data_IF_833578329863
#
_entry.id   IF_833578329863
#
_cell.length_a   1.000
_cell.length_b   1.000
_cell.length_c   1.000
_cell.angle_alpha   90.00
_cell.angle_beta   90.00
_cell.angle_gamma   90.00
#
_symmetry.space_group_name_H-M   'P 1'
#
loop_
_entity.id
_entity.type
_entity.pdbx_description
1 polymer ?
#
# COMPACT_ATOMS: atom_id res chain seq x y z
N UNK A 1 16.95 -6.27 12.93
CA UNK A 1 16.75 -4.96 12.15
C UNK A 1 15.80 -5.22 11.55
N UNK A 2 14.08 -4.63 11.67
CA UNK A 2 13.39 -4.67 10.97
C UNK A 2 13.22 -4.38 9.79
N UNK A 3 13.17 -4.85 8.78
CA UNK A 3 12.75 -4.61 7.39
C UNK A 3 11.61 -4.28 7.03
N UNK A 4 11.54 -2.96 6.56
CA UNK A 4 10.85 -2.04 6.20
C UNK A 4 9.39 -1.93 4.62
N UNK A 5 9.02 -3.61 5.27
CA UNK A 5 8.44 -4.08 4.18
C UNK A 5 6.91 -3.50 4.67
N UNK A 6 6.43 -3.19 5.86
CA UNK A 6 5.25 -2.28 6.40
C UNK A 6 4.84 -1.22 5.15
N UNK A 7 5.72 -0.73 5.13
CA UNK A 7 5.22 1.01 3.91
C UNK A 7 4.76 0.11 2.42
N UNK A 8 4.93 -0.51 2.24
CA UNK A 8 4.72 -1.00 0.85
C UNK A 8 3.26 -2.46 1.04
N UNK A 9 3.68 -3.01 2.02
CA UNK A 9 2.08 -3.62 2.64
C UNK A 9 1.26 -2.88 2.86
N UNK A 10 1.28 -1.72 3.36
CA UNK A 10 0.54 -0.83 4.42
C UNK A 10 -0.39 -0.17 2.60
N UNK A 11 0.90 -0.06 1.99
CA UNK A 11 -0.37 0.68 0.43
C UNK A 11 -1.03 -0.70 -0.26
N UNK A 12 -0.54 -1.72 -0.17
CA UNK A 12 -1.17 -2.33 -1.03
C UNK A 12 -2.63 -2.92 -0.26
N UNK A 13 -2.43 -2.51 1.24
CA UNK A 13 -3.99 -3.11 2.04
C UNK A 13 -4.38 -1.59 1.05
N UNK A 14 -4.33 -0.90 1.41
CA UNK A 14 -5.38 0.70 0.76
C UNK A 14 -5.84 0.43 -0.36
N UNK A 15 -5.35 0.14 -1.09
CA UNK A 15 -5.86 -0.64 -2.63
C UNK A 15 -6.95 -1.70 -2.58
N UNK A 16 -7.36 -2.10 -1.39
CA UNK A 16 -8.53 -3.50 -1.25
C UNK A 16 -9.90 -2.94 -1.77
N UNK A 17 -10.67 -3.64 -2.86
CA UNK A 17 -11.70 -2.93 -3.06
C UNK A 17 -11.34 -2.19 -4.51
N UNK A 18 -10.28 -2.17 -5.15
CA UNK A 18 -10.64 -1.35 -6.34
C UNK A 18 -10.71 -2.55 -7.22
N UNK A 19 -11.54 -2.17 -8.27
CA UNK A 19 -12.04 -2.69 -9.69
C UNK A 19 -11.23 -2.57 -10.67
N UNK A 20 -10.86 -3.37 -11.77
CA UNK A 20 -10.40 -3.26 -12.93
C UNK A 20 -11.93 -2.28 -13.88
N UNK A 21 -11.54 -1.77 -14.63
CA UNK A 21 -12.43 -1.21 -15.73
C UNK A 21 -12.16 -1.81 -17.16
N UNK A 22 -13.92 -0.98 -17.65
CA UNK A 22 -14.57 -1.73 -19.25
C UNK A 22 -13.70 -0.88 -19.60
N UNK A 23 -13.19 0.64 -19.93
CA UNK A 23 -12.18 1.27 -20.34
C UNK A 23 -10.95 2.32 -19.99
N UNK A 24 -10.30 2.27 -20.73
CA UNK A 24 -9.06 3.31 -20.10
C UNK A 24 -9.73 5.13 -19.74
N UNK A 25 -10.69 4.68 -18.46
CA UNK A 25 -11.42 5.96 -18.08
C UNK A 25 -11.67 5.99 -16.43
N UNK A 26 -11.79 6.67 -15.84
CA UNK A 26 -11.77 6.74 -14.59
C UNK A 26 -10.93 5.70 -13.61
N UNK A 27 -9.82 5.44 -14.27
CA UNK A 27 -8.72 4.52 -13.57
C UNK A 27 -8.32 5.26 -11.93
N UNK A 28 -8.36 6.20 -11.41
CA UNK A 28 -8.17 6.48 -10.10
C UNK A 28 -9.55 6.37 -8.88
N UNK A 29 -10.64 6.31 -9.74
CA UNK A 29 -11.47 5.61 -9.26
C UNK A 29 -11.52 4.12 -8.64
N UNK A 30 -11.98 4.11 -7.64
CA UNK A 30 -12.08 2.51 -7.31
C UNK A 30 -13.08 1.76 -7.66
N UNK A 31 -14.20 1.94 -7.91
CA UNK A 31 -15.40 1.60 -8.31
C UNK A 31 -15.99 1.87 -9.73
N UNK A 32 -16.02 3.10 -10.23
CA UNK A 32 -16.30 3.67 -11.16
C UNK A 32 -16.08 3.02 -12.49
N UNK A 33 -16.84 3.33 -13.30
CA UNK A 33 -16.33 2.36 -14.69
C UNK A 33 -16.00 0.86 -14.52
N UNK A 34 -16.01 0.04 -13.58
CA UNK A 34 -15.84 -1.26 -13.50
C UNK A 34 -16.81 -1.97 -14.30
N UNK A 35 -15.50 -3.26 -14.54
CA UNK A 35 -15.57 -4.09 -15.58
C UNK A 35 -14.49 -5.24 -15.69
N UNK A 36 -14.21 -5.90 -16.91
CA UNK A 36 -13.49 -7.03 -17.17
C UNK A 36 -12.46 -6.93 -18.36
N UNK A 37 -12.04 -5.62 -18.52
CA UNK A 37 -10.74 -5.46 -19.41
C UNK A 37 -9.90 -5.34 -19.29
N UNK A 38 -9.46 -5.42 -18.00
CA UNK A 38 -7.86 -5.09 -17.41
C UNK A 38 -7.40 -3.89 -17.40
N UNK A 39 -8.39 -2.72 -17.80
CA UNK A 39 -7.49 -1.37 -18.24
C UNK A 39 -7.77 -0.88 -16.21
N UNK A 40 -6.58 -0.29 -15.67
CA UNK A 40 -6.01 -0.11 -14.26
C UNK A 40 -5.57 1.30 -14.70
N UNK A 41 -5.50 2.15 -13.08
CA UNK A 41 -4.55 2.69 -12.69
C UNK A 41 -3.05 2.13 -13.09
N UNK A 42 -2.80 0.74 -12.61
CA UNK A 42 -1.84 0.07 -12.51
C UNK A 42 -0.87 -0.34 -13.68
N UNK A 43 -1.40 -0.53 -14.72
CA UNK A 43 -1.33 -0.63 -15.89
C UNK A 43 -0.91 1.06 -16.42
N UNK A 44 -1.93 1.66 -17.00
CA UNK A 44 -1.36 2.88 -17.10
C UNK A 44 -0.16 3.27 -16.33
N UNK A 45 0.02 3.22 -15.02
CA UNK A 45 1.19 3.59 -14.48
C UNK A 45 2.50 3.18 -14.52
N UNK A 46 2.46 1.80 -14.58
CA UNK A 46 3.16 0.66 -15.02
C UNK A 46 3.82 1.37 -16.91
N UNK A 47 3.17 1.74 -17.60
CA UNK A 47 3.27 2.06 -18.96
C UNK A 47 4.29 3.54 -18.96
N UNK A 48 3.75 4.31 -17.73
CA UNK A 48 4.34 5.35 -17.93
C UNK A 48 5.82 5.47 -17.54
N UNK A 49 5.30 4.53 -16.40
CA UNK A 49 7.15 4.09 -15.58
C UNK A 49 8.17 4.11 -16.34
N UNK A 50 7.48 2.76 -17.36
CA UNK A 50 8.44 1.48 -18.60
C UNK A 50 8.62 2.07 -20.03
N UNK A 51 7.76 2.97 -20.50
CA UNK A 51 7.37 3.35 -21.93
C UNK A 51 6.62 1.95 -22.95
N UNK A 52 6.07 1.20 -21.84
CA UNK A 52 5.40 0.28 -22.39
C UNK A 52 3.89 1.01 -22.80
N UNK A 53 2.77 -0.22 -23.54
CA UNK A 53 1.26 -0.22 -23.61
C UNK A 53 0.98 -1.21 -23.63
N UNK A 54 0.84 -1.71 -22.14
CA UNK A 54 0.36 -2.85 -21.61
C UNK A 54 -1.01 -3.00 -20.71
N UNK A 55 -1.42 -1.73 -20.53
CA UNK A 55 -2.69 -1.31 -20.03
C UNK A 55 -3.77 -2.07 -20.52
N UNK A 56 -4.80 -2.87 -20.04
CA UNK A 56 -5.41 -3.54 -20.91
C UNK A 56 -5.15 -5.18 -20.64
N UNK A 57 -4.02 -5.28 -20.28
CA UNK A 57 -3.47 -6.90 -20.14
C UNK A 57 -3.65 -6.99 -18.87
N UNK A 58 -3.53 -8.77 -18.27
CA UNK A 58 -3.64 -8.92 -16.84
C UNK A 58 -2.39 -7.95 -16.69
N UNK A 59 -2.58 -7.84 -14.64
CA UNK A 59 -2.32 -6.34 -13.87
C UNK A 59 -1.51 -6.98 -12.81
N UNK A 60 -1.46 -8.23 -12.22
CA UNK A 60 -0.97 -8.82 -10.89
C UNK A 60 0.39 -8.78 -11.08
N UNK A 61 1.17 -8.58 -12.15
CA UNK A 61 2.74 -7.65 -12.06
C UNK A 61 3.05 -6.91 -11.82
N UNK A 62 1.71 -5.90 -12.78
CA UNK A 62 2.07 -4.57 -12.59
C UNK A 62 1.19 -3.70 -11.40
N UNK A 63 0.62 -4.45 -10.68
CA UNK A 63 0.41 -3.90 -9.17
C UNK A 63 0.95 -4.12 -8.57
N UNK A 64 1.97 -5.40 -8.38
CA UNK A 64 3.19 -5.38 -7.23
C UNK A 64 4.09 -4.24 -7.33
N UNK A 65 4.55 -4.08 -9.47
CA UNK A 65 5.50 -3.15 -9.25
C UNK A 65 4.67 -1.70 -9.05
N UNK A 66 3.77 -1.56 -8.43
CA UNK A 66 3.09 -0.04 -8.97
C UNK A 66 3.00 -0.30 -7.00
N UNK A 67 2.84 -1.02 -6.65
CA UNK A 67 3.01 -0.53 -4.95
C UNK A 67 4.15 -0.65 -4.59
N UNK A 68 5.19 -0.92 -5.14
CA UNK A 68 6.65 -0.93 -4.71
C UNK A 68 7.01 0.81 -5.13
N UNK A 69 6.53 1.31 -6.41
CA UNK A 69 6.76 2.53 -6.64
C UNK A 69 6.21 3.43 -6.03
N UNK A 70 4.93 3.44 -5.85
CA UNK A 70 3.63 4.23 -5.04
C UNK A 70 4.67 4.26 -3.50
N UNK A 71 5.04 3.08 -2.83
CA UNK A 71 5.51 2.87 -1.00
C UNK A 71 6.93 3.51 -1.26
N UNK A 72 8.29 3.63 -2.22
CA UNK A 72 9.23 3.82 -2.29
C UNK A 72 9.79 5.04 -3.05
N UNK A 73 8.77 5.43 -4.51
CA UNK A 73 9.42 5.84 -5.37
C UNK A 73 10.74 5.11 -6.33
N UNK A 74 10.47 5.26 -7.75
CA UNK A 74 10.76 4.38 -8.74
C UNK A 74 12.39 3.77 -8.21
N UNK A 75 13.29 4.65 -8.54
CA UNK A 75 14.22 4.22 -8.03
C UNK A 75 14.69 3.71 -7.12
N UNK A 76 13.84 3.57 -6.14
CA UNK A 76 14.17 2.55 -5.10
C UNK A 76 13.30 1.02 -5.21
N UNK A 77 11.94 1.25 -5.96
CA UNK A 77 11.70 0.12 -6.03
C UNK A 77 12.54 -0.84 -7.34
N UNK A 78 12.66 -0.32 -7.95
CA UNK A 78 13.99 -0.85 -8.80
C UNK A 78 15.15 -1.64 -8.11
N UNK A 79 15.82 -1.02 -7.17
CA UNK A 79 16.70 -1.49 -6.05
C UNK A 79 15.73 -2.91 -5.08
N UNK A 80 14.70 -2.42 -4.81
CA UNK A 80 13.71 -3.54 -4.54
C UNK A 80 13.90 -4.98 -4.74
N UNK A 81 13.63 -4.44 -6.00
CA UNK A 81 13.01 -5.42 -6.96
C UNK A 81 14.64 -6.51 -7.36
N UNK A 82 15.59 -5.77 -7.42
CA UNK A 82 16.64 -6.75 -7.67
C UNK A 82 17.17 -6.14 -9.28
N UNK A 83 16.34 -5.10 -9.99
CA UNK A 83 16.27 -4.87 -11.69
C UNK A 83 15.11 -4.00 -11.86
N UNK A 84 14.52 -4.42 -12.48
CA UNK A 84 13.20 -3.20 -13.37
C UNK A 84 12.12 -3.51 -12.94
N UNK A 85 10.57 -3.22 -13.06
CA UNK A 85 9.57 -3.51 -13.08
C UNK A 85 9.45 -4.64 -13.50
N UNK A 86 8.22 -5.13 -12.84
CA UNK A 86 7.71 -6.15 -13.66
C UNK A 86 6.34 -6.78 -14.07
N UNK A 87 6.22 -6.84 -15.28
CA UNK A 87 4.59 -6.96 -15.68
C UNK A 87 4.62 -8.82 -15.80
N UNK A 88 5.07 -9.28 -16.24
CA UNK A 88 5.36 -10.48 -16.24
C UNK A 88 5.76 -11.72 -15.17
N UNK A 89 5.36 -12.91 -14.95
CA UNK A 89 5.29 -12.95 -13.67
C UNK A 89 6.23 -14.30 -13.56
N UNK A 90 7.11 -14.38 -14.53
CA UNK A 90 8.26 -15.78 -14.65
C UNK A 90 9.24 -14.40 -14.62
N UNK A 91 9.60 -13.25 -15.01
CA UNK A 91 10.50 -12.62 -15.04
C UNK A 91 10.84 -12.17 -13.65
N UNK A 92 9.69 -11.46 -12.65
CA UNK A 92 9.60 -11.33 -11.68
C UNK A 92 9.97 -12.01 -10.44
N UNK A 93 9.53 -13.38 -10.38
CA UNK A 93 10.35 -14.42 -10.29
C UNK A 93 11.34 -14.93 -9.96
N UNK A 94 12.18 -14.56 -11.13
CA UNK A 94 13.70 -14.75 -11.66
C UNK A 94 14.11 -13.84 -11.30
N UNK A 95 13.74 -12.46 -11.19
CA UNK A 95 14.50 -11.20 -10.88
C UNK A 95 14.74 -11.64 -8.98
N UNK A 96 13.52 -11.83 -8.16
CA UNK A 96 13.75 -11.79 -7.19
C UNK A 96 13.94 -13.28 -6.40
N UNK A 97 14.56 -14.12 -7.63
CA UNK A 97 15.13 -15.34 -7.27
C UNK A 97 14.18 -16.56 -6.29
N UNK A 98 12.80 -16.34 -6.55
CA UNK A 98 11.87 -16.81 -5.70
C UNK A 98 11.98 -18.57 -5.97
N UNK A 99 11.36 -19.05 -4.64
CA UNK A 99 12.12 -20.24 -4.11
C UNK A 99 10.73 -20.86 -3.76
N UNK A 100 10.88 -22.23 -3.43
CA UNK A 100 9.59 -22.54 -2.70
C UNK A 100 10.30 -23.04 -1.44
N UNK A 101 9.60 -21.86 -0.69
CA UNK A 101 10.30 -22.35 0.82
C UNK A 101 8.75 -21.81 2.16
N UNK A 102 9.56 -21.71 3.42
CA UNK A 102 7.90 -21.07 3.39
C UNK A 102 7.95 -19.30 3.50
N UNK A 103 6.94 -18.68 3.84
CA UNK A 103 7.10 -17.48 3.61
C UNK A 103 6.92 -16.58 4.51
N UNK A 104 7.31 -15.23 4.24
CA UNK A 104 8.03 -14.50 5.16
C UNK A 104 6.99 -13.20 4.88
N UNK A 105 6.79 -12.18 6.06
CA UNK A 105 5.73 -10.86 5.66
C UNK A 105 6.92 -10.23 4.86
N UNK A 106 6.37 -9.28 3.95
CA UNK A 106 6.93 -8.34 2.76
C UNK A 106 7.53 -9.38 1.64
N UNK A 107 7.31 -11.18 1.29
CA UNK A 107 7.41 -11.01 0.24
C UNK A 107 6.12 -10.72 -1.12
N UNK A 108 7.17 -11.53 -1.72
CA UNK A 108 6.60 -11.58 -3.12
C UNK A 108 6.27 -12.66 -3.79
N UNK A 109 4.84 -13.43 -3.75
CA UNK A 109 4.73 -14.52 -3.94
C UNK A 109 3.98 -14.84 -5.31
N UNK A 110 4.86 -15.78 -5.59
CA UNK A 110 4.58 -16.37 -7.16
C UNK A 110 4.10 -17.95 -7.34
N UNK A 111 2.93 -17.59 -8.21
CA UNK A 111 2.27 -18.97 -8.26
C UNK A 111 2.08 -19.87 -9.69
N UNK A 112 3.03 -20.84 -9.29
CA UNK A 112 2.88 -21.89 -10.32
C UNK A 112 1.65 -22.22 -11.05
N UNK A 113 1.48 -22.07 -12.26
CA UNK A 113 -0.12 -22.55 -12.93
C UNK A 113 0.44 -23.75 -13.89
N UNK A 114 -0.06 -25.02 -12.99
CA UNK A 114 0.37 -26.73 -14.03
C UNK A 114 0.03 -26.18 -15.34
N UNK A 115 -1.33 -26.17 -16.04
CA UNK A 115 -1.94 -26.18 -17.46
C UNK A 115 -1.20 -25.37 -18.37
N UNK A 116 -0.36 -23.75 -17.90
CA UNK A 116 0.10 -22.95 -18.28
C UNK A 116 1.90 -23.27 -18.23
N UNK A 117 2.26 -24.37 -17.63
CA UNK A 117 3.55 -24.40 -17.10
C UNK A 117 4.57 -23.50 -16.92
N UNK A 118 3.81 -22.34 -15.79
CA UNK A 118 4.63 -21.47 -16.14
C UNK A 118 4.27 -20.57 -14.85
N UNK A 119 5.16 -19.92 -13.76
CA UNK A 119 4.49 -18.84 -13.22
C UNK A 119 3.20 -17.92 -14.05
N UNK A 120 2.31 -17.63 -13.53
CA UNK A 120 1.14 -17.19 -14.01
C UNK A 120 0.11 -16.12 -13.07
N UNK A 121 0.68 -16.01 -11.70
CA UNK A 121 -0.21 -15.01 -10.80
C UNK A 121 0.72 -14.81 -9.86
N UNK A 122 0.59 -13.34 -9.29
CA UNK A 122 1.53 -13.08 -8.25
C UNK A 122 0.95 -11.90 -7.17
N UNK A 123 1.73 -11.85 -6.02
CA UNK A 123 0.73 -10.96 -4.49
C UNK A 123 1.86 -10.69 -3.56
N UNK A 124 1.91 -9.76 -2.48
CA UNK A 124 2.53 -9.54 -1.94
C UNK A 124 2.08 -9.82 -0.18
N UNK A 125 2.67 -11.00 0.67
CA UNK A 125 2.88 -11.37 1.53
C UNK A 125 2.56 -9.99 2.64
N UNK A 126 1.30 -10.27 3.34
CA UNK A 126 1.26 -9.13 4.37
C UNK A 126 1.50 -9.86 5.60
N UNK A 127 1.02 -10.92 5.55
CA UNK A 127 1.05 -11.72 7.44
C UNK A 127 0.95 -12.93 7.11
N UNK A 128 1.70 -13.54 8.19
CA UNK A 128 2.60 -15.18 8.12
C UNK A 128 1.46 -15.49 9.43
N UNK A 129 1.31 -16.90 9.86
CA UNK A 129 1.33 -16.99 11.02
C UNK A 129 1.53 -19.18 10.87
N UNK A 130 1.25 -19.68 12.15
CA UNK A 130 2.05 -21.15 11.75
C UNK A 130 1.16 -21.78 10.80
N UNK A 131 -0.48 -21.74 10.41
CA UNK A 131 -1.24 -22.35 9.46
C UNK A 131 -1.20 -21.92 7.93
N UNK A 132 -1.01 -20.26 7.75
CA UNK A 132 -1.21 -19.73 6.76
C UNK A 132 -0.27 -18.15 6.37
N UNK A 133 -0.39 -18.28 5.20
CA UNK A 133 0.09 -17.37 4.75
C UNK A 133 -1.10 -16.59 4.41
N UNK A 134 -0.86 -14.78 4.28
CA UNK A 134 -2.13 -13.89 3.77
C UNK A 134 -1.21 -12.94 2.76
N UNK A 135 -2.54 -12.77 1.69
CA UNK A 135 -1.72 -12.12 0.61
C UNK A 135 -2.46 -10.67 0.25
N UNK A 136 -2.01 -9.63 -0.17
CA UNK A 136 -2.84 -8.75 -1.27
C UNK A 136 -2.32 -9.06 -2.90
N UNK A 137 -3.58 -9.27 -3.46
CA UNK A 137 -3.33 -9.38 -4.78
C UNK A 137 -4.09 -8.63 -5.72
N UNK A 138 -3.22 -8.01 -6.93
CA UNK A 138 -3.75 -7.37 -7.99
C UNK A 138 -4.71 -8.35 -9.45
N UNK A 139 -5.44 -8.03 -9.43
CA UNK A 139 -5.98 -9.30 -10.83
C UNK A 139 -6.61 -10.33 -10.19
N UNK A 140 -7.34 -10.63 -9.16
CA UNK A 140 -7.78 -11.55 -8.47
C UNK A 140 -9.46 -11.17 -8.08
N UNK A 141 -10.24 -12.08 -7.49
CA UNK A 141 -11.16 -11.45 -6.92
C UNK A 141 -10.77 -12.39 -5.68
N UNK A 142 -12.33 -12.53 -4.56
CA UNK A 142 -12.45 -12.75 -3.21
C UNK A 142 -13.16 -14.39 -3.24
N UNK A 143 -12.63 -15.03 -4.34
CA UNK A 143 -12.96 -16.60 -4.92
C UNK A 143 -11.72 -17.41 -3.80
N UNK A 144 -11.73 -18.55 -3.09
CA UNK A 144 -10.98 -19.37 -2.49
C UNK A 144 -9.67 -19.32 -3.76
N UNK A 145 -8.90 -19.77 -3.32
CA UNK A 145 -7.51 -20.27 -3.81
C UNK A 145 -7.09 -19.33 -5.14
N UNK A 146 -6.10 -19.47 -6.11
CA UNK A 146 -5.38 -18.35 -7.14
C UNK A 146 -6.31 -18.66 -8.15
N UNK A 147 -6.91 -17.01 -8.33
CA UNK A 147 -7.51 -16.55 -9.26
C UNK A 147 -6.35 -15.85 -10.52
N UNK A 148 -6.47 -16.14 -11.45
CA UNK A 148 -5.46 -15.57 -12.58
C UNK A 148 -5.96 -14.62 -13.32
N UNK A 149 -6.85 -14.82 -13.45
CA UNK A 149 -7.53 -13.42 -14.37
C UNK A 149 -9.04 -12.91 -13.50
N UNK A 150 -8.59 -11.93 -12.43
CA UNK A 150 -9.83 -11.56 -12.04
C UNK A 150 -9.95 -9.70 -11.55
N UNK A 151 -11.11 -9.23 -11.36
CA UNK A 151 -11.59 -8.12 -11.74
C UNK A 151 -11.12 -7.10 -10.58
N UNK A 152 -10.38 -7.21 -9.56
CA UNK A 152 -10.48 -6.92 -8.56
C UNK A 152 -8.64 -7.12 -7.72
N UNK A 153 -8.50 -5.53 -6.43
CA UNK A 153 -7.10 -6.24 -5.55
C UNK A 153 -8.04 -6.74 -4.57
N UNK A 154 -7.87 -7.69 -3.60
CA UNK A 154 -8.23 -8.80 -2.98
C UNK A 154 -7.55 -9.10 -1.95
N UNK A 155 -7.62 -9.13 -0.85
CA UNK A 155 -7.03 -10.41 0.22
C UNK A 155 -6.94 -11.73 0.08
N UNK A 156 -6.02 -12.54 0.21
CA UNK A 156 -5.94 -13.74 0.38
C UNK A 156 -5.60 -14.53 1.41
N UNK A 157 -5.97 -16.31 1.21
CA UNK A 157 -5.02 -16.95 2.66
C UNK A 157 -5.23 -17.70 2.38
N UNK A 158 -4.02 -18.41 2.30
CA UNK A 158 -3.68 -20.38 1.56
C UNK A 158 -3.07 -20.75 2.63
N UNK A 159 -3.00 -21.75 2.82
CA UNK A 159 -1.86 -23.11 3.70
C UNK A 159 -0.46 -22.59 3.47
N UNK A 160 0.50 -22.68 4.88
CA UNK A 160 1.34 -22.42 4.96
C UNK A 160 2.74 -23.14 3.93
N UNK A 161 2.36 -24.00 3.56
CA UNK A 161 3.05 -25.35 3.14
C UNK A 161 2.28 -25.28 1.40
N UNK A 162 1.55 -24.28 0.89
CA UNK A 162 1.18 -24.55 -0.18
C UNK A 162 1.85 -24.35 -1.66
N UNK A 163 1.56 -26.10 -2.25
CA UNK A 163 2.62 -26.46 -2.85
C UNK A 163 3.01 -25.18 -4.73
N UNK A 164 1.96 -24.59 -4.39
CA UNK A 164 2.15 -23.83 -6.00
C UNK A 164 3.04 -22.62 -5.92
N UNK A 165 3.10 -22.38 -4.64
CA UNK A 165 3.85 -20.75 -4.03
C UNK A 165 5.41 -20.64 -4.44
N UNK A 166 5.84 -20.03 -4.84
CA UNK A 166 7.18 -19.72 -4.29
C UNK A 166 7.16 -18.42 -3.94
N UNK A 167 8.45 -17.58 -3.10
CA UNK A 167 8.39 -16.66 -2.56
C UNK A 167 10.06 -16.17 -2.69
N UNK A 168 9.98 -14.72 -3.43
CA UNK A 168 11.04 -14.12 -3.28
C UNK A 168 11.15 -12.45 -2.46
N UNK A 169 12.41 -12.34 -1.81
CA UNK A 169 12.11 -11.61 -0.40
C UNK A 169 12.93 -10.21 -1.47
N UNK A 170 12.11 -9.07 -1.40
CA UNK A 170 12.83 -7.91 -2.32
C UNK A 170 13.67 -7.38 -1.09
N UNK A 171 15.21 -6.38 -1.72
CA UNK A 171 16.06 -6.76 -1.25
C UNK A 171 15.78 -5.03 -0.16
N UNK A 172 15.20 -5.59 0.84
CA UNK A 172 14.30 -4.45 2.18
C UNK A 172 15.65 -3.66 2.26
N UNK A 173 16.56 -4.07 3.16
CA UNK A 173 17.88 -3.73 3.06
C UNK A 173 18.76 -2.66 1.97
N UNK A 174 18.61 -2.59 1.19
CA UNK A 174 19.11 -1.88 0.55
C UNK A 174 18.59 -0.45 -0.18
N UNK A 175 17.27 -0.37 0.62
CA UNK A 175 16.57 0.61 0.11
C UNK A 175 17.03 1.50 1.77
N UNK A 176 17.97 1.57 2.55
CA UNK A 176 17.74 1.93 3.63
C UNK A 176 16.68 1.50 4.64
N UNK A 177 17.13 1.78 6.35
CA UNK A 177 15.73 1.61 7.04
C UNK A 177 16.08 3.47 6.79
N UNK A 178 15.36 3.98 6.06
CA UNK A 178 14.78 5.23 6.58
C UNK A 178 14.04 5.19 7.76
N UNK A 179 14.97 5.10 8.99
CA UNK A 179 14.00 5.24 10.21
C UNK A 179 13.41 6.58 9.88
N UNK A 180 11.81 6.22 9.73
CA UNK A 180 11.23 6.26 9.74
C UNK A 180 11.22 7.43 10.79
N UNK A 181 11.20 9.08 10.32
CA UNK A 181 11.66 9.86 11.44
C UNK A 181 10.82 10.33 12.55
N UNK A 182 10.11 9.12 12.80
CA UNK A 182 8.98 9.04 13.62
C UNK A 182 9.57 9.72 15.18
N UNK A 183 10.78 9.41 15.27
CA UNK A 183 11.66 10.58 16.71
C UNK A 183 12.13 11.59 16.15
N UNK A 184 12.05 12.46 14.86
CA UNK A 184 12.24 13.47 14.45
C UNK A 184 10.77 14.39 14.36
N UNK A 185 9.98 13.90 14.11
CA UNK A 185 8.76 13.85 13.91
C UNK A 185 8.28 14.40 15.35
N UNK A 186 8.21 13.38 15.76
CA UNK A 186 7.74 13.30 17.31
C UNK A 186 8.46 14.65 18.27
N UNK A 187 9.70 14.70 18.01
CA UNK A 187 10.35 15.60 18.14
C UNK A 187 10.39 17.32 18.16
N UNK A 188 9.96 17.20 16.81
CA UNK A 188 9.45 18.78 15.81
C UNK A 188 8.28 18.96 16.30
N UNK A 189 7.30 18.07 16.91
CA UNK A 189 6.06 18.13 17.57
C UNK A 189 5.96 18.63 18.86
N UNK A 190 6.85 18.04 19.69
CA UNK A 190 7.38 18.52 21.17
C UNK A 190 8.23 19.93 21.21
N UNK A 191 8.98 20.52 20.08
CA UNK A 191 9.40 21.37 20.69
C UNK A 191 9.35 22.36 19.59
N UNK A 192 8.51 22.36 18.50
CA UNK A 192 8.44 23.39 17.53
C UNK A 192 7.05 23.88 17.76
N UNK A 193 5.87 23.08 17.95
CA UNK A 193 4.75 23.56 18.60
C UNK A 193 3.69 23.33 16.96
N UNK A 194 2.27 23.55 16.95
CA UNK A 194 1.72 23.72 15.72
C UNK A 194 1.85 25.19 14.99
N UNK A 195 1.93 25.21 13.69
CA UNK A 195 1.67 26.28 12.96
C UNK A 195 0.15 27.00 12.85
N UNK A 196 -0.18 27.97 13.81
CA UNK A 196 -1.15 28.65 14.38
C UNK A 196 -1.27 29.89 13.27
N UNK A 197 -0.90 30.01 11.93
CA UNK A 197 -1.19 31.11 11.63
C UNK A 197 -2.24 30.87 9.76
N UNK A 198 -2.36 29.74 9.67
CA UNK A 198 -3.61 29.07 8.81
C UNK A 198 -4.32 28.67 9.36
N UNK A 199 -6.03 29.24 8.98
CA UNK A 199 -7.04 28.30 9.04
C UNK A 199 -7.07 26.62 7.90
N UNK A 200 -7.53 26.26 8.55
CA UNK A 200 -8.17 25.08 7.94
C UNK A 200 -9.00 25.20 7.01
N UNK A 201 -9.25 25.00 5.76
CA UNK A 201 -9.91 24.91 5.08
C UNK A 201 -11.46 24.27 4.73
N UNK A 202 -11.24 22.66 5.49
CA UNK A 202 -12.25 22.05 5.96
C UNK A 202 -13.23 22.04 6.87
N UNK A 203 -14.26 21.60 7.10
CA UNK A 203 -15.02 21.45 8.24
C UNK A 203 -14.71 20.67 9.11
N UNK A 204 -14.20 20.89 10.68
CA UNK A 204 -13.99 19.93 11.82
C UNK A 204 -15.00 19.05 12.06
N UNK A 205 -14.42 17.19 11.67
CA UNK A 205 -15.21 16.33 11.97
C UNK A 205 -15.83 16.45 13.18
N UNK A 206 -17.19 16.17 13.27
CA UNK A 206 -17.78 15.60 14.55
C UNK A 206 -17.38 13.84 15.53
N UNK A 207 -17.08 13.18 14.66
CA UNK A 207 -17.10 11.80 14.48
C UNK A 207 -15.71 11.11 14.63
N UNK A 208 -15.18 10.10 14.84
CA UNK A 208 -14.22 9.11 14.73
C UNK A 208 -13.77 9.21 13.36
N UNK A 209 -12.76 9.81 12.53
CA UNK A 209 -12.36 9.49 12.16
C UNK A 209 -11.69 8.02 11.44
N UNK A 210 -12.33 7.21 10.66
CA UNK A 210 -11.79 5.78 10.28
C UNK A 210 -11.96 5.79 8.41
N UNK A 211 -11.76 4.42 7.42
CA UNK A 211 -11.31 4.32 6.42
C UNK A 211 -12.99 4.91 5.77
N UNK A 212 -14.11 4.81 6.54
CA UNK A 212 -15.34 4.91 5.89
C UNK A 212 -15.77 6.28 6.31
N UNK A 213 -14.98 7.41 6.49
CA UNK A 213 -15.30 8.60 6.81
C UNK A 213 -14.89 9.16 5.42
N UNK A 214 -16.10 10.63 5.47
CA UNK A 214 -16.03 11.31 4.41
C UNK A 214 -14.69 11.49 3.49
N UNK A 215 -14.58 11.74 2.41
CA UNK A 215 -13.20 12.11 2.05
C UNK A 215 -12.84 14.13 2.71
N UNK A 216 -13.92 14.91 3.22
CA UNK A 216 -13.35 16.13 3.44
C UNK A 216 -13.32 15.71 4.85
N UNK A 217 -13.73 15.36 5.88
CA UNK A 217 -13.04 14.65 7.19
C UNK A 217 -11.60 13.88 7.18
N UNK A 218 -11.33 13.25 5.99
CA UNK A 218 -9.59 12.90 6.19
C UNK A 218 -8.80 14.11 5.75
N UNK A 219 -9.02 14.80 5.18
CA UNK A 219 -8.57 16.15 4.06
C UNK A 219 -8.26 17.40 5.35
N UNK A 220 -9.53 17.03 6.07
CA UNK A 220 -9.47 17.87 7.25
C UNK A 220 -7.93 17.70 8.45
N UNK A 221 -8.12 16.13 8.68
CA UNK A 221 -7.27 15.47 9.31
C UNK A 221 -5.75 15.69 9.15
N UNK A 222 -5.68 15.54 7.37
CA UNK A 222 -4.59 15.59 6.79
C UNK A 222 -3.80 17.14 7.34
N UNK A 223 -4.46 17.46 6.94
CA UNK A 223 -4.19 19.24 7.13
C UNK A 223 -4.15 19.67 8.30
N UNK A 224 -4.48 19.48 9.62
CA UNK A 224 -4.22 19.74 10.90
C UNK A 224 -2.81 19.09 11.20
N UNK A 225 -2.74 17.85 10.86
CA UNK A 225 -1.24 16.84 11.09
C UNK A 225 -0.26 17.77 10.63
N UNK A 226 -0.19 18.59 8.89
CA UNK A 226 0.47 19.14 8.50
C UNK A 226 1.04 20.51 9.51
N UNK A 227 -0.16 21.33 10.11
CA UNK A 227 0.43 22.16 11.20
C UNK A 227 1.39 21.79 12.01
N UNK A 228 0.77 20.26 12.20
CA UNK A 228 1.99 19.76 13.82
C UNK A 228 3.44 19.35 12.72
N UNK A 229 4.20 19.80 11.77
CA UNK A 229 5.12 19.64 11.04
C UNK A 229 5.18 17.72 10.15
N UNK A 230 4.33 17.61 10.27
CA UNK A 230 3.85 16.49 9.17
C UNK A 230 4.24 17.05 7.28
N UNK A 231 4.09 16.20 6.70
CA UNK A 231 4.57 16.23 5.20
C UNK A 231 3.36 15.54 4.37
N UNK A 232 2.25 15.15 4.78
CA UNK A 232 0.97 14.57 3.91
C UNK A 232 0.68 15.18 2.56
N UNK A 233 0.22 14.97 2.20
CA UNK A 233 -0.61 15.12 1.18
C UNK A 233 -2.05 15.27 1.00
N UNK A 234 -3.29 16.26 0.80
CA UNK A 234 -3.83 16.39 0.94
C UNK A 234 -5.08 16.25 0.45
N UNK A 235 -4.94 14.49 0.36
CA UNK A 235 -6.04 13.95 -0.90
C UNK A 235 -7.20 12.93 -0.37
N UNK A 236 -7.50 13.15 1.16
CA UNK A 236 -8.52 12.86 1.45
C UNK A 236 -8.47 11.17 1.63
N UNK A 237 -7.61 10.61 1.72
CA UNK A 237 -7.56 8.94 1.99
C UNK A 237 -6.90 8.91 3.16
N UNK A 238 -7.09 8.27 4.11
CA UNK A 238 -7.11 7.25 5.33
C UNK A 238 -5.68 6.55 5.04
N UNK A 239 -4.82 6.70 4.70
CA UNK A 239 -3.88 6.04 4.13
C UNK A 239 -2.73 5.88 4.99
N UNK A 240 -1.66 4.99 4.83
CA UNK A 240 -0.73 4.42 6.20
C UNK A 240 0.29 5.63 6.57
N UNK A 241 0.63 7.12 5.23
CA UNK A 241 1.11 7.86 5.87
C UNK A 241 0.40 8.29 6.87
N UNK A 242 -0.51 8.84 6.59
CA UNK A 242 -1.80 9.57 7.92
C UNK A 242 -1.65 8.83 9.03
N UNK A 243 -2.65 7.28 8.86
CA UNK A 243 -2.41 6.74 9.87
C UNK A 243 -0.26 6.66 11.02
N UNK A 244 0.49 6.62 10.35
CA UNK A 244 1.78 6.84 10.87
C UNK A 244 1.65 8.62 11.66
N UNK A 245 1.22 9.38 10.69
CA UNK A 245 1.69 10.62 11.45
C UNK A 245 0.59 10.92 12.41
N UNK A 246 -0.53 10.12 12.59
CA UNK A 246 -1.77 10.05 13.95
C UNK A 246 -0.80 9.17 15.02
N UNK A 247 0.02 8.61 14.66
CA UNK A 247 0.53 7.87 16.12
C UNK A 247 1.84 8.42 16.38
N UNK A 248 2.45 9.22 15.22
CA UNK A 248 3.32 9.99 16.00
C UNK A 248 3.03 11.43 16.89
N UNK A 249 1.77 11.91 15.76
CA UNK A 249 1.21 13.34 17.27
C UNK A 249 0.99 12.59 18.26
N UNK A 250 0.18 11.22 18.64
CA UNK A 250 -0.52 11.04 19.82
C UNK A 250 0.77 10.64 20.83
N UNK A 251 1.69 10.06 19.99
CA UNK A 251 3.26 9.54 21.32
C UNK A 251 3.45 10.90 21.21
N UNK A 252 3.34 12.14 20.35
CA UNK A 252 4.54 13.65 21.14
C UNK A 252 3.67 14.42 21.83
N UNK A 253 1.95 13.94 22.09
CA UNK A 253 0.82 14.46 22.91
C UNK A 253 0.40 13.70 24.54
N UNK A 254 1.09 12.55 24.54
CA UNK A 254 1.01 11.89 25.43
C UNK A 254 -0.49 10.67 25.43
N UNK A 255 -1.01 10.71 24.16
CA UNK A 255 -1.92 10.32 23.97
C UNK A 255 -2.33 8.58 23.53
N UNK A 256 -2.54 7.80 23.66
CA UNK A 256 -2.89 6.32 23.39
C UNK A 256 -3.04 6.41 21.81
N UNK A 257 -1.68 5.25 21.58
CA UNK A 257 -0.85 5.42 20.29
C UNK A 257 -1.99 4.34 19.73
N UNK A 258 -3.18 4.33 19.27
CA UNK A 258 -3.56 3.70 18.54
C UNK A 258 -3.77 3.54 16.89
N UNK A 259 -3.28 4.96 16.31
CA UNK A 259 -3.33 5.46 15.27
C UNK A 259 -5.06 5.95 14.62
N UNK A 260 -5.81 6.21 15.37
CA UNK A 260 -6.92 6.39 15.26
C UNK A 260 -7.54 7.52 15.49
N UNK A 261 -7.81 8.47 14.80
CA UNK A 261 -8.27 9.97 14.93
C UNK A 261 -9.73 10.20 15.66
N UNK A 262 -10.07 9.80 16.71
CA UNK A 262 -11.06 9.86 17.92
C UNK A 262 -11.20 11.66 18.69
N UNK A 263 -12.01 11.34 19.08
CA UNK A 263 -12.66 12.73 19.44
C UNK A 263 -11.12 13.45 20.88
N UNK A 264 -10.11 12.73 21.52
CA UNK A 264 -9.19 13.27 22.13
C UNK A 264 -8.43 13.92 21.13
N UNK A 265 -7.77 12.68 19.86
CA UNK A 265 -6.70 13.45 19.04
C UNK A 265 -7.45 14.60 18.09
N UNK A 266 -8.35 14.55 17.56
CA UNK A 266 -9.27 15.55 17.17
C UNK A 266 -9.25 17.05 18.24
N UNK A 267 -9.45 16.42 19.34
CA UNK A 267 -9.45 17.74 20.31
C UNK A 267 -7.79 18.65 20.42
N UNK A 268 -6.58 17.45 20.48
CA UNK A 268 -5.32 17.84 20.58
C UNK A 268 -4.77 18.76 19.47
N UNK A 269 -5.46 17.83 18.23
CA UNK A 269 -4.76 19.16 17.01
C UNK A 269 -5.35 20.16 16.60
N UNK A 270 -6.39 20.68 17.25
CA UNK A 270 -6.96 21.69 17.36
C UNK A 270 -6.26 22.97 18.43
N UNK A 271 -6.00 22.04 19.25
CA UNK A 271 -5.69 23.20 20.77
C UNK A 271 -4.42 23.33 20.39
N UNK A 272 -3.86 24.94 20.52
CA UNK A 272 -2.70 26.12 20.66
C UNK A 272 -2.28 25.43 21.94
N UNK A 273 -0.89 24.95 21.78
CA UNK A 273 -0.20 25.43 22.85
C UNK A 273 0.45 26.35 23.55
#
# INVERSE_FOLDING_TARGET
>A
MSVDCDKVINYALSQVGYLEKKTNKDLDDFTANAGYNNYTKYGRDYDKYMGTRLNGNAWCGMAVSCWMVSAYGLKKAKKLLGGDLFSYTPAGAKMLKAKHRKPKKGDVVFFYHATMRRIAHTGLVYAVDDKYFYTVEGNTSSAVGVVRNGGCVAKKKYPINFATAYFGTPCYDKVGTGKVKTNKIVTAIKTVGKNVNAKNPYKKPTTTITSKSKKNDVKWLQWELNQWKSSLVVDGILGVNTVTQIKAFQKAKGLVVDGVAGSKTITALVKDE
#
